data_IF_369861163422
#
_entry.id   IF_369861163422
#
_cell.length_a   1.000
_cell.length_b   1.000
_cell.length_c   1.000
_cell.angle_alpha   90.00
_cell.angle_beta   90.00
_cell.angle_gamma   90.00
#
_symmetry.space_group_name_H-M   'P 1'
#
loop_
_entity.id
_entity.type
_entity.pdbx_description
1 polymer ?
#
# COMPACT_ATOMS: atom_id res chain seq x y z
N UNK A 1 -10.27 -17.02 -5.49
CA UNK A 1 -9.53 -17.24 -4.55
C UNK A 1 -8.03 -16.38 -5.33
N UNK A 2 -7.32 -15.61 -4.73
CA UNK A 2 -6.42 -14.70 -5.37
C UNK A 2 -5.16 -15.62 -4.80
N UNK A 3 -5.10 -16.44 -4.30
CA UNK A 3 -4.03 -17.18 -3.43
C UNK A 3 -3.56 -18.28 -4.38
N UNK A 4 -4.43 -18.47 -5.11
CA UNK A 4 -4.25 -20.05 -6.08
C UNK A 4 -3.45 -19.37 -7.18
N UNK A 5 -3.62 -18.07 -7.74
CA UNK A 5 -2.91 -17.55 -9.30
C UNK A 5 -1.68 -17.55 -8.85
N UNK A 6 -0.93 -17.09 -8.42
CA UNK A 6 0.59 -17.42 -8.65
C UNK A 6 1.63 -18.64 -8.15
N UNK A 7 0.60 -19.32 -7.33
CA UNK A 7 0.92 -20.58 -7.37
C UNK A 7 0.98 -21.51 -9.04
N UNK A 8 -0.20 -21.50 -9.57
CA UNK A 8 -0.63 -21.96 -10.73
C UNK A 8 0.62 -21.59 -11.67
N UNK A 9 0.16 -19.86 -11.87
CA UNK A 9 1.43 -19.11 -13.10
C UNK A 9 2.77 -19.56 -12.61
N UNK A 10 3.63 -19.52 -11.61
CA UNK A 10 4.84 -20.39 -10.65
C UNK A 10 5.08 -21.93 -11.85
N UNK A 11 3.64 -22.88 -11.60
CA UNK A 11 3.58 -24.04 -12.04
C UNK A 11 3.62 -24.07 -13.93
N UNK A 12 2.97 -23.16 -14.09
CA UNK A 12 2.97 -23.08 -15.57
C UNK A 12 4.21 -22.80 -16.55
N UNK A 13 4.87 -21.41 -15.87
CA UNK A 13 6.09 -21.36 -16.20
C UNK A 13 7.61 -21.90 -16.16
N UNK A 14 7.35 -22.67 -15.03
CA UNK A 14 8.60 -24.06 -14.71
C UNK A 14 8.13 -24.99 -15.81
N UNK A 15 6.94 -25.28 -16.24
CA UNK A 15 6.51 -26.68 -17.69
C UNK A 15 7.19 -26.24 -19.00
N UNK A 16 7.96 -25.25 -18.97
CA UNK A 16 8.58 -25.23 -20.22
C UNK A 16 7.70 -23.81 -20.85
N UNK A 17 8.57 -23.49 -21.88
CA UNK A 17 7.92 -22.35 -22.87
C UNK A 17 7.06 -22.43 -23.87
N UNK A 18 7.31 -23.61 -23.89
CA UNK A 18 5.96 -23.84 -25.04
C UNK A 18 4.33 -23.89 -24.27
N UNK A 19 4.04 -23.88 -22.70
CA UNK A 19 3.34 -23.45 -22.00
C UNK A 19 2.75 -22.07 -21.29
N UNK A 20 3.79 -21.06 -22.08
CA UNK A 20 3.86 -19.95 -21.62
C UNK A 20 2.71 -19.61 -21.88
N UNK A 21 1.86 -18.31 -21.09
CA UNK A 21 0.80 -17.34 -21.39
C UNK A 21 1.36 -16.29 -22.48
N UNK A 22 0.53 -15.85 -23.27
CA UNK A 22 0.95 -14.77 -24.41
C UNK A 22 0.80 -13.43 -23.50
N UNK A 23 -0.30 -13.32 -22.64
CA UNK A 23 0.04 -12.44 -21.26
C UNK A 23 -0.58 -12.36 -19.93
N UNK A 24 0.29 -12.03 -19.24
CA UNK A 24 -0.05 -12.35 -17.93
C UNK A 24 -0.16 -11.22 -17.02
N UNK A 25 -1.00 -10.69 -15.90
CA UNK A 25 -1.16 -10.00 -14.57
C UNK A 25 -0.09 -10.44 -13.55
N UNK A 26 1.13 -8.91 -13.45
CA UNK A 26 1.93 -9.61 -11.95
C UNK A 26 1.70 -8.32 -11.31
N UNK A 27 1.94 -9.14 -9.57
CA UNK A 27 2.53 -8.18 -8.93
C UNK A 27 3.81 -7.63 -9.08
N UNK A 28 4.19 -6.70 -8.39
CA UNK A 28 5.53 -5.89 -8.52
C UNK A 28 6.70 -6.85 -8.75
N UNK A 29 6.55 -7.99 -7.50
CA UNK A 29 7.60 -8.01 -7.08
C UNK A 29 7.72 -9.76 -8.47
N UNK A 30 6.59 -10.48 -9.01
CA UNK A 30 6.87 -11.33 -9.93
C UNK A 30 7.26 -10.37 -11.58
N UNK A 31 6.63 -9.33 -11.67
CA UNK A 31 7.23 -8.69 -12.61
C UNK A 31 8.58 -8.28 -12.63
N UNK A 32 9.12 -7.69 -12.02
CA UNK A 32 10.97 -7.58 -11.86
C UNK A 32 11.78 -8.91 -11.90
N UNK A 33 11.54 -10.06 -10.93
CA UNK A 33 11.52 -11.13 -11.00
C UNK A 33 11.80 -11.84 -12.60
N UNK A 34 10.79 -11.99 -13.24
CA UNK A 34 10.18 -12.35 -14.54
C UNK A 34 11.14 -11.34 -15.15
N UNK A 35 11.41 -10.27 -15.55
CA UNK A 35 11.81 -9.35 -16.27
C UNK A 35 13.72 -9.62 -16.13
N UNK A 36 14.00 -9.88 -15.28
CA UNK A 36 15.18 -9.80 -14.55
C UNK A 36 15.82 -11.39 -14.83
N UNK A 37 14.84 -12.70 -14.88
CA UNK A 37 15.02 -13.99 -15.48
C UNK A 37 15.05 -14.00 -17.05
N UNK A 38 14.58 -12.56 -17.78
CA UNK A 38 14.58 -12.60 -19.10
C UNK A 38 13.00 -13.55 -19.82
N UNK A 39 12.30 -13.42 -19.10
CA UNK A 39 11.20 -14.40 -18.87
C UNK A 39 9.92 -13.26 -19.90
N UNK A 40 9.77 -12.32 -19.79
CA UNK A 40 9.12 -10.51 -19.83
C UNK A 40 9.80 -10.53 -21.25
N UNK A 41 9.16 -9.50 -22.31
CA UNK A 41 9.46 -9.36 -23.74
C UNK A 41 9.86 -8.06 -23.51
N UNK A 42 10.87 -7.27 -23.57
CA UNK A 42 11.23 -5.90 -23.52
C UNK A 42 10.75 -5.38 -25.00
N UNK A 43 9.65 -4.67 -24.44
CA UNK A 43 8.71 -3.63 -25.45
C UNK A 43 9.12 -1.93 -25.40
N UNK A 44 10.29 -1.89 -24.71
CA UNK A 44 10.68 -0.93 -24.73
C UNK A 44 10.35 0.38 -26.32
N UNK A 45 11.24 -0.63 -27.44
CA UNK A 45 10.54 0.08 -28.41
C UNK A 45 9.41 0.19 -28.99
N UNK A 46 8.35 -0.94 -28.76
CA UNK A 46 7.16 -0.89 -29.22
C UNK A 46 6.65 0.40 -28.42
N UNK A 47 6.44 0.51 -27.14
CA UNK A 47 5.93 1.48 -25.88
C UNK A 47 6.52 2.62 -26.85
N UNK A 48 7.69 3.49 -27.12
CA UNK A 48 7.96 4.60 -27.60
C UNK A 48 7.61 4.78 -28.94
N UNK A 49 6.96 3.88 -29.43
CA UNK A 49 6.59 4.04 -31.12
C UNK A 49 5.00 4.13 -30.99
N UNK A 50 4.85 3.67 -29.68
CA UNK A 50 2.98 3.19 -29.83
C UNK A 50 2.14 4.22 -29.97
N UNK A 51 0.98 4.10 -30.52
CA UNK A 51 -0.13 5.30 -30.39
C UNK A 51 -0.74 5.72 -28.96
N UNK A 52 -0.12 4.64 -28.53
CA UNK A 52 -0.71 4.76 -26.88
C UNK A 52 0.40 5.68 -26.04
N UNK A 53 1.29 5.70 -26.55
CA UNK A 53 2.26 6.84 -25.90
C UNK A 53 2.33 8.28 -26.41
N UNK A 54 1.57 8.41 -27.61
CA UNK A 54 1.27 9.98 -27.86
C UNK A 54 0.01 10.27 -28.00
N UNK A 55 -0.54 9.44 -27.21
CA UNK A 55 -2.55 9.96 -27.20
C UNK A 55 -2.37 10.43 -26.02
N UNK A 56 -2.74 11.67 -25.64
CA UNK A 56 -2.53 12.79 -24.58
C UNK A 56 -3.41 12.58 -23.46
N UNK A 57 -4.43 11.06 -23.79
CA UNK A 57 -5.43 10.55 -22.74
C UNK A 57 -4.50 9.50 -21.62
N UNK A 58 -3.76 9.15 -22.18
CA UNK A 58 -2.89 7.93 -21.64
C UNK A 58 -1.72 8.58 -20.92
N UNK A 59 -1.47 8.40 -19.36
CA UNK A 59 -1.15 8.29 -18.32
C UNK A 59 0.93 7.62 -18.55
N UNK A 60 1.35 8.28 -19.07
CA UNK A 60 2.69 8.04 -19.22
C UNK A 60 3.66 8.17 -18.40
N UNK A 61 3.08 8.81 -16.87
CA UNK A 61 3.80 8.44 -15.63
C UNK A 61 3.52 7.59 -15.42
N UNK A 62 2.70 6.66 -15.37
CA UNK A 62 1.97 5.35 -14.78
C UNK A 62 2.82 4.30 -15.49
N UNK A 63 2.69 4.52 -17.24
CA UNK A 63 3.08 3.44 -17.57
C UNK A 63 4.68 3.32 -17.46
N UNK A 64 5.45 4.33 -17.37
CA UNK A 64 7.27 4.50 -17.88
C UNK A 64 7.36 4.58 -15.69
N UNK A 65 6.52 4.57 -15.08
CA UNK A 65 7.42 4.44 -13.47
C UNK A 65 7.24 2.90 -13.14
N UNK A 66 7.05 2.02 -14.21
CA UNK A 66 7.05 0.20 -14.33
C UNK A 66 8.57 0.36 -15.18
N UNK A 67 9.01 1.07 -15.54
CA UNK A 67 10.62 0.71 -16.39
C UNK A 67 11.47 0.16 -15.15
N UNK A 68 12.52 -0.46 -15.73
CA UNK A 68 13.70 -1.16 -15.11
C UNK A 68 14.37 -1.00 -15.73
N UNK A 69 15.57 -0.51 -14.96
CA UNK A 69 16.58 0.07 -15.60
C UNK A 69 16.53 0.68 -17.16
N UNK A 70 15.44 1.31 -17.14
CA UNK A 70 15.18 2.10 -18.57
C UNK A 70 14.48 0.90 -19.63
N UNK A 71 14.66 -0.23 -19.60
CA UNK A 71 13.48 -1.20 -20.15
C UNK A 71 11.75 -1.55 -19.58
N UNK A 72 11.15 -1.53 -20.69
CA UNK A 72 9.94 -1.72 -19.70
C UNK A 72 9.32 -2.91 -20.80
N UNK A 73 8.69 -3.57 -19.48
CA UNK A 73 8.12 -4.78 -20.09
C UNK A 73 6.97 -5.51 -19.62
N UNK A 74 6.35 -4.41 -19.21
CA UNK A 74 4.85 -4.46 -19.06
C UNK A 74 4.25 -3.10 -18.89
N UNK A 75 2.73 -3.54 -19.22
CA UNK A 75 1.95 -1.91 -19.28
C UNK A 75 1.20 -2.03 -17.75
N UNK A 76 0.97 -0.74 -16.74
CA UNK A 76 0.76 -0.62 -15.45
C UNK A 76 -1.25 -0.59 -16.08
N UNK A 77 -2.02 -1.57 -15.18
CA UNK A 77 -3.35 -1.37 -15.63
C UNK A 77 -3.77 -0.37 -14.77
N UNK A 78 -3.00 0.83 -13.87
CA UNK A 78 -3.55 1.64 -13.58
C UNK A 78 -2.62 2.81 -13.06
N UNK A 79 -2.91 3.62 -12.23
CA UNK A 79 -2.02 4.33 -10.83
C UNK A 79 -3.24 4.14 -10.02
N UNK A 80 -2.07 3.16 -8.75
CA UNK A 80 -2.50 2.98 -7.70
C UNK A 80 -3.52 3.62 -6.67
N UNK A 81 -4.59 3.57 -6.47
CA UNK A 81 -5.60 4.30 -5.87
C UNK A 81 -4.68 4.45 -4.54
N UNK A 82 -4.80 5.07 -3.45
CA UNK A 82 -4.02 5.77 -2.18
C UNK A 82 -5.22 5.61 -1.39
N UNK A 83 -5.45 4.63 -0.55
CA UNK A 83 -6.12 4.78 0.40
C UNK A 83 -7.14 5.85 1.35
N UNK A 84 -8.08 5.67 2.08
CA UNK A 84 -9.04 6.94 2.41
C UNK A 84 -9.29 6.65 3.54
N UNK A 85 -8.77 6.97 4.63
CA UNK A 85 -9.63 7.28 5.69
C UNK A 85 -10.90 7.39 6.42
N UNK A 86 -11.79 6.42 6.87
CA UNK A 86 -12.97 6.72 6.99
C UNK A 86 -13.26 6.79 8.85
N UNK A 87 -14.42 7.86 9.23
CA UNK A 87 -14.76 7.88 10.40
C UNK A 87 -15.94 7.84 10.65
N UNK A 88 -16.57 6.71 11.85
CA UNK A 88 -17.97 7.08 12.39
C UNK A 88 -18.25 8.78 12.74
N UNK A 89 -19.05 9.65 12.09
CA UNK A 89 -19.45 10.75 12.67
C UNK A 89 -20.41 10.80 13.52
N UNK A 90 -21.45 10.29 13.85
CA UNK A 90 -22.48 9.72 14.79
C UNK A 90 -21.43 8.83 16.03
N UNK A 91 -20.38 8.52 16.08
CA UNK A 91 -19.70 8.22 16.96
C UNK A 91 -19.16 9.15 17.84
N UNK A 92 -18.84 10.27 17.15
CA UNK A 92 -18.07 11.55 17.61
C UNK A 92 -19.31 12.18 18.22
N UNK A 93 -20.48 12.14 17.54
CA UNK A 93 -21.25 12.69 18.41
C UNK A 93 -22.06 12.26 19.44
N UNK A 94 -21.90 10.96 19.63
CA UNK A 94 -22.52 10.31 21.06
C UNK A 94 -21.13 10.56 21.93
N UNK A 95 -20.08 10.80 21.74
CA UNK A 95 -18.69 10.98 22.80
C UNK A 95 -18.53 12.54 23.09
N UNK A 96 -19.84 13.45 21.93
CA UNK A 96 -19.26 15.19 22.14
C UNK A 96 -18.04 15.83 21.93
N UNK A 97 -17.58 14.64 20.96
CA UNK A 97 -16.16 14.82 19.83
C UNK A 97 -16.46 15.31 18.47
N UNK A 98 -15.40 16.82 18.70
CA UNK A 98 -14.99 16.94 17.05
C UNK A 98 -14.37 16.52 16.58
N UNK A 99 -14.68 16.18 14.81
CA UNK A 99 -13.53 15.89 14.34
C UNK A 99 -12.03 16.08 14.16
N UNK A 100 -11.15 15.53 14.10
CA UNK A 100 -9.91 15.53 14.95
C UNK A 100 -9.10 16.13 13.76
N UNK A 101 -8.45 16.81 14.07
CA UNK A 101 -7.63 17.88 13.03
C UNK A 101 -6.03 17.37 13.45
N UNK A 102 -5.68 16.97 14.63
CA UNK A 102 -4.62 16.61 15.12
C UNK A 102 -4.29 14.95 15.17
N UNK A 103 -2.75 14.57 15.53
CA UNK A 103 -2.62 13.32 15.71
C UNK A 103 -3.41 13.06 17.23
N UNK A 104 -2.96 13.91 18.36
CA UNK A 104 -3.21 14.00 19.81
C UNK A 104 -5.14 13.94 19.34
N UNK A 105 -5.70 14.71 19.03
CA UNK A 105 -7.03 14.73 19.18
C UNK A 105 -7.91 13.03 18.46
N UNK A 106 -6.98 12.65 17.41
CA UNK A 106 -6.76 11.39 17.02
C UNK A 106 -6.82 10.17 17.95
N UNK A 107 -5.84 10.45 18.69
CA UNK A 107 -5.86 9.52 19.58
C UNK A 107 -6.96 9.15 20.86
N UNK A 108 -7.46 10.83 21.34
CA UNK A 108 -8.37 10.79 22.32
C UNK A 108 -9.93 10.66 21.36
N UNK A 109 -10.02 10.23 20.04
CA UNK A 109 -10.86 10.03 19.72
C UNK A 109 -11.00 8.12 19.70
N UNK A 110 -9.58 7.54 19.20
CA UNK A 110 -9.62 6.24 19.43
C UNK A 110 -9.26 5.78 20.90
N UNK A 111 -9.32 6.37 21.52
CA UNK A 111 -9.55 6.19 23.62
C UNK A 111 -10.80 5.97 23.83
N UNK A 112 -11.69 6.98 23.08
CA UNK A 112 -13.19 7.61 23.31
C UNK A 112 -14.28 6.42 22.77
N UNK A 113 -13.66 5.88 21.23
CA UNK A 113 -14.29 4.78 20.74
C UNK A 113 -13.81 3.44 21.49
N UNK A 114 -12.72 3.08 21.43
CA UNK A 114 -12.09 2.02 22.42
C UNK A 114 -12.51 1.87 23.46
N UNK A 115 -12.68 2.91 24.66
CA UNK A 115 -13.09 2.49 26.38
C UNK A 115 -14.52 3.34 26.61
N UNK A 116 -15.25 4.10 25.51
CA UNK A 116 -16.51 5.02 25.88
C UNK A 116 -17.13 3.80 24.99
N UNK A 117 -18.87 4.21 25.14
CA UNK A 117 -20.04 4.00 24.17
C UNK A 117 -20.50 4.56 22.89
N UNK A 118 -19.40 4.44 22.13
CA UNK A 118 -19.80 5.10 20.65
C UNK A 118 -20.50 5.04 20.02
N UNK A 119 -20.85 3.66 20.07
CA UNK A 119 -22.27 2.59 19.26
C UNK A 119 -23.74 3.29 20.14
N UNK A 120 -23.61 3.30 21.47
CA UNK A 120 -24.63 3.67 22.13
C UNK A 120 -25.81 2.32 22.55
N UNK A 121 -24.75 1.02 22.74
CA UNK A 121 -25.07 -0.01 23.43
C UNK A 121 -25.79 0.01 24.37
N UNK A 122 -25.09 1.23 25.39
CA UNK A 122 -24.87 1.01 26.81
C UNK A 122 -23.42 0.12 27.30
N UNK A 123 -22.89 -0.61 26.67
CA UNK A 123 -21.44 -1.02 27.19
C UNK A 123 -20.68 -0.54 27.07
N UNK A 124 -19.69 0.24 27.90
CA UNK A 124 -18.02 0.92 27.29
C UNK A 124 -17.46 -0.39 26.81
N UNK A 125 -16.40 -0.22 26.64
CA UNK A 125 -15.46 -0.66 26.26
C UNK A 125 -15.64 -1.97 25.50
N UNK A 126 -16.91 -2.52 24.50
CA UNK A 126 -16.65 -3.46 23.56
C UNK A 126 -16.65 -2.93 22.09
N UNK A 127 -16.39 -1.43 21.89
CA UNK A 127 -16.19 -0.98 20.51
C UNK A 127 -14.86 -1.02 19.60
N UNK A 128 -14.10 -1.43 18.37
CA UNK A 128 -13.15 -1.23 18.08
C UNK A 128 -13.04 0.38 17.25
N UNK A 129 -12.30 0.98 18.10
CA UNK A 129 -11.90 2.01 17.82
C UNK A 129 -11.12 2.31 16.10
N UNK A 130 -10.52 1.65 15.33
CA UNK A 130 -9.74 1.42 14.36
C UNK A 130 -9.36 0.00 13.68
N UNK A 131 -9.95 -0.05 12.69
CA UNK A 131 -9.61 -1.18 12.17
C UNK A 131 -9.02 -1.17 10.91
N UNK A 132 -8.17 -1.85 10.11
CA UNK A 132 -7.31 -1.47 8.60
C UNK A 132 -7.16 -3.32 8.32
N UNK A 133 -7.01 -3.28 7.03
CA UNK A 133 -6.43 -4.51 6.39
C UNK A 133 -4.74 -5.02 6.47
N UNK A 134 -4.79 -5.24 7.72
CA UNK A 134 -2.98 -4.80 8.00
C UNK A 134 -2.61 -3.96 8.88
N UNK A 135 -1.90 -3.90 9.86
CA UNK A 135 -1.17 -2.73 10.89
C UNK A 135 0.24 -2.51 9.56
N UNK A 136 0.77 -3.41 9.18
CA UNK A 136 2.13 -3.46 7.94
C UNK A 136 0.81 -4.75 6.47
N UNK A 137 0.94 -3.45 5.65
CA UNK A 137 0.20 -4.70 4.33
C UNK A 137 0.91 -5.29 3.38
N UNK A 138 0.86 -6.37 3.31
CA UNK A 138 1.54 -7.52 2.49
C UNK A 138 1.98 -6.48 0.75
N UNK A 139 0.64 -5.52 0.79
CA UNK A 139 0.50 -5.28 -0.35
C UNK A 139 1.53 -3.22 -1.01
N UNK A 140 2.05 -3.17 -1.85
CA UNK A 140 2.66 -2.43 -1.77
C UNK A 140 1.82 -0.84 -2.34
N UNK A 141 1.98 0.07 -1.64
CA UNK A 141 2.75 0.76 -1.00
C UNK A 141 2.87 -0.20 0.59
N UNK A 142 3.70 -0.78 1.39
CA UNK A 142 3.11 -1.19 2.46
C UNK A 142 3.14 0.04 3.32
N UNK A 143 3.31 1.26 3.22
CA UNK A 143 2.00 2.45 3.83
C UNK A 143 0.31 2.53 3.61
N UNK A 144 0.07 1.46 3.11
CA UNK A 144 -1.38 2.00 2.41
C UNK A 144 -2.33 2.34 3.58
N UNK A 145 -2.29 1.49 4.41
CA UNK A 145 -3.39 1.29 5.27
C UNK A 145 -2.68 1.98 6.84
N UNK A 146 -3.34 2.76 7.62
CA UNK A 146 -2.89 3.87 8.73
C UNK A 146 -2.15 4.44 8.56
N UNK A 147 -1.62 5.23 7.39
CA UNK A 147 -0.73 6.66 6.86
C UNK A 147 -0.84 7.53 8.15
N UNK A 148 -1.88 7.76 9.05
CA UNK A 148 -2.06 8.34 10.25
C UNK A 148 -1.42 8.19 11.26
N UNK A 149 -1.18 7.15 11.58
CA UNK A 149 -0.09 6.07 12.51
C UNK A 149 1.45 6.43 12.18
N UNK A 150 2.03 6.59 10.97
CA UNK A 150 3.32 6.38 10.48
C UNK A 150 3.73 8.08 10.98
N UNK A 151 3.06 9.21 10.62
CA UNK A 151 3.67 10.81 11.35
C UNK A 151 4.89 10.91 10.56
N UNK A 152 4.89 10.93 9.15
CA UNK A 152 6.27 11.22 8.51
C UNK A 152 7.27 9.90 7.89
N UNK A 153 7.01 8.77 8.95
CA UNK A 153 7.28 7.55 8.78
C UNK A 153 7.37 6.80 7.48
N UNK A 154 8.37 5.95 6.66
CA UNK A 154 8.36 5.60 5.43
C UNK A 154 8.95 3.74 6.16
N UNK A 155 8.42 3.23 5.78
CA UNK A 155 8.74 2.01 6.04
C UNK A 155 8.86 0.99 4.66
N UNK A 156 10.06 1.80 4.08
CA UNK A 156 11.00 1.67 2.85
C UNK A 156 11.94 2.65 2.33
N UNK A 157 12.42 2.39 1.68
CA UNK A 157 13.51 3.23 1.07
C UNK A 157 13.15 4.02 0.05
N UNK A 158 13.75 5.47 0.18
CA UNK A 158 12.99 6.96 -0.20
C UNK A 158 14.15 7.03 -0.91
N UNK A 159 14.05 7.91 -2.18
CA UNK A 159 15.65 9.05 -2.72
C UNK A 159 15.39 10.41 -2.24
N UNK A 160 16.74 10.50 -1.23
CA UNK A 160 17.12 11.72 -0.79
C UNK A 160 17.17 13.07 -1.97
N UNK A 161 17.26 14.27 -1.76
CA UNK A 161 17.45 15.55 -2.48
C UNK A 161 18.78 15.29 -3.10
N UNK A 162 20.23 14.26 -2.46
CA UNK A 162 21.30 14.03 -3.60
C UNK A 162 21.54 12.76 -4.11
N UNK A 163 20.23 11.92 -4.46
CA UNK A 163 19.74 10.86 -5.53
C UNK A 163 20.15 9.53 -4.20
N UNK A 164 20.69 9.59 -3.06
CA UNK A 164 21.11 8.16 -2.37
C UNK A 164 19.67 7.99 -1.82
N UNK A 165 19.77 6.28 -1.78
CA UNK A 165 18.54 5.27 -0.93
C UNK A 165 18.72 5.75 0.40
N UNK A 166 17.58 6.58 1.06
CA UNK A 166 17.60 6.38 2.61
C UNK A 166 16.73 5.40 3.07
N UNK A 167 17.02 5.05 3.80
CA UNK A 167 16.29 3.63 4.82
C UNK A 167 15.57 4.42 5.35
N UNK A 168 14.26 4.58 5.08
CA UNK A 168 13.20 5.30 6.01
C UNK A 168 12.96 4.56 7.53
N UNK A 169 13.56 5.20 8.12
CA UNK A 169 14.07 4.25 9.62
C UNK A 169 13.15 3.98 10.36
N UNK A 170 13.09 2.62 10.83
CA UNK A 170 12.30 1.95 11.43
C UNK A 170 12.44 2.40 12.98
N UNK A 171 13.53 3.29 13.58
CA UNK A 171 13.01 3.78 15.00
C UNK A 171 12.20 4.59 15.49
N UNK A 172 11.60 5.04 14.42
CA UNK A 172 10.15 5.43 14.72
C UNK A 172 9.17 5.10 15.12
N UNK A 173 9.07 3.97 14.02
CA UNK A 173 8.12 2.97 14.06
C UNK A 173 8.24 1.98 15.30
N UNK A 174 9.65 1.93 15.71
CA UNK A 174 9.56 1.32 17.22
C UNK A 174 9.51 1.93 18.51
N UNK A 175 9.53 3.35 18.53
CA UNK A 175 9.12 4.44 19.20
C UNK A 175 7.77 4.76 19.26
N UNK A 176 6.63 4.66 18.27
CA UNK A 176 5.35 4.09 18.02
C UNK A 176 5.07 3.43 18.57
N UNK A 177 5.51 1.67 18.66
CA UNK A 177 4.94 0.56 18.79
C UNK A 177 5.34 0.36 20.46
N UNK A 178 6.51 1.33 21.09
CA UNK A 178 6.64 1.70 22.44
C UNK A 178 6.09 2.59 23.27
N UNK A 179 5.48 3.78 22.44
CA UNK A 179 4.43 4.85 23.19
C UNK A 179 2.99 3.80 23.13
N UNK A 180 2.48 3.20 22.06
CA UNK A 180 1.33 2.51 22.35
C UNK A 180 1.27 0.95 23.27
N UNK A 181 2.68 0.38 23.42
CA UNK A 181 2.69 -0.06 24.74
C UNK A 181 2.44 -0.30 25.91
N UNK A 182 3.71 1.35 26.16
CA UNK A 182 3.53 1.88 27.36
C UNK A 182 1.67 2.50 27.33
N UNK A 183 0.90 3.40 27.06
CA UNK A 183 -0.09 3.67 27.10
C UNK A 183 -1.02 2.64 27.78
N UNK A 184 -1.21 1.72 27.32
CA UNK A 184 -2.14 0.43 27.34
C UNK A 184 -1.58 -0.82 27.92
N UNK A 185 -0.54 -0.95 29.00
CA UNK A 185 -0.46 -1.71 30.35
C UNK A 185 -0.33 -3.77 29.91
N UNK A 186 -0.04 -3.33 28.65
CA UNK A 186 0.54 -5.20 28.56
C UNK A 186 2.02 -5.12 27.79
#
# INVERSE_FOLDING_TARGET
DHNAYYDVLGQTFASGSENWPDVVILGSSYYSGYAGEGALWDMTDAWNNSELKKNPNTDVGVVEGNMLDGHLYGLALGGGGGCMTFLRKQWLDNCGLDIPTTYEEYLEMLDAFSNGDPDGDGINGNTIGVSAAGFVGNEAPYTNYLPEFYQDAYPSFYQGEDGSSISGRYPDIILFTDRMRKQHGR
#
